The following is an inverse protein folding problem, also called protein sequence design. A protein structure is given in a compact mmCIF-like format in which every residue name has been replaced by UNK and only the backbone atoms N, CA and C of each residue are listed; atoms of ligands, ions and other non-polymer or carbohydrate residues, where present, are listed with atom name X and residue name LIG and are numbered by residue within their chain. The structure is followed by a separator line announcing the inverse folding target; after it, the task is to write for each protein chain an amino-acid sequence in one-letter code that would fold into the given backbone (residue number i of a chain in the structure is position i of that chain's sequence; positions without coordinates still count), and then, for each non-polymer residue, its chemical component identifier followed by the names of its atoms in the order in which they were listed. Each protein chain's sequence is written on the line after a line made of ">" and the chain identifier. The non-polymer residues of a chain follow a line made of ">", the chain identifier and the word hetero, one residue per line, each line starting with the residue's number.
data_IF_247588848122
#
_entry.id   IF_247588848122
#
_cell.length_a   1.000
_cell.length_b   1.000
_cell.length_c   1.000
_cell.angle_alpha   90.00
_cell.angle_beta   90.00
_cell.angle_gamma   90.00
#
_symmetry.space_group_name_H-M   'P 1'
#
loop_
_entity.id
_entity.type
_entity.pdbx_description
1 polymer ?
#
# COMPACT_ATOMS: atom_id res chain seq x y z
N UNK A 1 59.59 -49.35 41.63
CA UNK A 1 58.40 -49.11 41.19
C UNK A 1 57.72 -47.76 41.19
N UNK A 2 57.89 -47.11 39.73
CA UNK A 2 57.64 -45.42 40.14
C UNK A 2 56.16 -45.57 39.24
N UNK A 3 55.64 -44.86 40.14
CA UNK A 3 54.04 -44.51 39.36
C UNK A 3 53.73 -43.35 38.75
N UNK A 4 53.78 -43.31 37.52
CA UNK A 4 53.27 -41.89 36.97
C UNK A 4 52.04 -41.49 37.02
N UNK A 5 51.65 -40.35 37.77
CA UNK A 5 50.35 -39.96 38.10
C UNK A 5 50.27 -38.98 36.43
N UNK A 6 49.01 -39.29 35.52
CA UNK A 6 48.90 -38.83 34.39
C UNK A 6 48.14 -37.42 35.08
N UNK A 7 47.67 -36.39 34.23
CA UNK A 7 46.82 -35.33 34.35
C UNK A 7 46.16 -35.18 33.54
N UNK A 8 44.95 -35.13 33.37
CA UNK A 8 43.99 -34.93 32.50
C UNK A 8 43.62 -33.81 32.63
N UNK A 9 44.17 -32.74 31.70
CA UNK A 9 44.08 -31.59 31.68
C UNK A 9 42.48 -31.46 30.89
N UNK A 10 41.27 -30.86 31.49
CA UNK A 10 39.63 -30.98 30.77
C UNK A 10 39.61 -29.64 30.52
N UNK A 11 40.30 -29.02 28.80
CA UNK A 11 39.74 -27.86 28.17
C UNK A 11 38.14 -27.85 28.06
N UNK A 12 37.48 -26.85 28.85
CA UNK A 12 36.10 -26.61 28.25
C UNK A 12 36.12 -25.60 27.37
N UNK A 13 35.58 -26.06 26.30
CA UNK A 13 34.98 -25.05 25.45
C UNK A 13 33.63 -24.32 25.89
N UNK A 14 33.50 -23.14 25.91
CA UNK A 14 32.82 -21.72 26.46
C UNK A 14 32.32 -22.04 25.05
N UNK A 15 31.08 -22.71 24.36
CA UNK A 15 30.60 -22.33 22.99
C UNK A 15 29.35 -21.09 23.33
N UNK A 16 30.52 -20.17 22.69
CA UNK A 16 29.19 -19.07 22.08
C UNK A 16 28.32 -19.45 22.09
N UNK A 17 27.05 -19.89 21.83
CA UNK A 17 26.31 -19.31 21.37
C UNK A 17 25.60 -17.71 20.45
N UNK A 18 26.35 -17.86 19.59
CA UNK A 18 25.97 -16.36 18.79
C UNK A 18 24.41 -17.11 18.21
N UNK A 19 23.69 -16.14 19.32
CA UNK A 19 22.26 -16.11 18.57
C UNK A 19 22.08 -15.18 17.27
N UNK A 20 21.95 -16.31 16.01
CA UNK A 20 21.82 -16.25 14.61
C UNK A 20 20.30 -14.96 14.93
N UNK A 21 20.62 -13.77 14.74
CA UNK A 21 19.29 -12.78 14.30
C UNK A 21 18.91 -13.51 13.19
N UNK A 22 17.77 -13.65 13.36
CA UNK A 22 16.79 -14.43 12.64
C UNK A 22 16.05 -13.65 11.54
N UNK A 23 17.00 -13.57 10.32
CA UNK A 23 16.58 -13.31 9.26
C UNK A 23 15.61 -13.12 8.50
N UNK A 24 14.80 -13.89 8.91
CA UNK A 24 13.40 -14.25 9.16
C UNK A 24 12.22 -13.03 9.90
N UNK A 25 13.00 -12.47 10.38
CA UNK A 25 12.30 -11.29 11.00
C UNK A 25 12.62 -9.74 10.18
N UNK A 26 11.56 -9.34 10.10
CA UNK A 26 11.37 -8.14 9.21
C UNK A 26 11.09 -6.86 9.90
N UNK A 27 10.42 -6.76 11.36
CA UNK A 27 10.30 -5.54 12.58
C UNK A 27 11.53 -5.39 12.79
N UNK A 28 12.05 -4.44 13.34
CA UNK A 28 13.28 -4.14 13.59
C UNK A 28 13.90 -4.28 14.86
N UNK A 29 14.36 -4.95 15.57
CA UNK A 29 14.44 -5.62 17.10
C UNK A 29 14.12 -4.82 18.30
N UNK A 30 12.86 -5.41 18.72
CA UNK A 30 12.59 -4.40 19.77
C UNK A 30 11.65 -3.27 19.66
N UNK A 31 11.22 -3.19 18.31
CA UNK A 31 10.33 -2.62 17.64
C UNK A 31 9.26 -2.78 18.28
N UNK A 32 8.13 -1.71 18.40
CA UNK A 32 6.99 -1.53 18.88
C UNK A 32 5.87 -1.04 17.99
N UNK A 33 4.48 -1.37 17.99
CA UNK A 33 3.63 -0.61 16.77
C UNK A 33 3.74 0.58 17.89
N UNK A 34 3.41 1.96 17.65
CA UNK A 34 3.51 3.14 18.45
C UNK A 34 2.11 3.86 17.57
N UNK A 35 1.55 4.43 18.66
CA UNK A 35 0.20 5.41 18.18
C UNK A 35 1.20 6.68 18.10
N UNK A 36 0.64 7.16 16.67
CA UNK A 36 1.62 8.67 16.55
C UNK A 36 0.12 9.89 16.37
N UNK A 37 -0.99 8.98 15.96
CA UNK A 37 -2.10 10.46 15.87
C UNK A 37 -3.70 9.38 16.39
N UNK A 38 -4.55 10.09 16.49
CA UNK A 38 -5.72 9.54 16.70
C UNK A 38 -6.49 11.22 16.80
N UNK A 39 -8.32 10.42 16.44
CA UNK A 39 -9.35 11.33 16.27
C UNK A 39 -9.88 11.96 15.28
N UNK A 40 -9.61 10.75 13.95
CA UNK A 40 -10.42 10.97 12.59
C UNK A 40 -11.42 10.00 12.91
N UNK A 41 -12.13 10.19 11.53
CA UNK A 41 -13.00 9.38 11.47
C UNK A 41 -12.78 8.19 10.70
N UNK A 42 -12.02 7.87 9.57
CA UNK A 42 -11.85 6.74 8.80
C UNK A 42 -10.38 6.99 8.53
N UNK A 43 -9.10 6.70 7.83
CA UNK A 43 -8.26 7.31 8.10
C UNK A 43 -7.42 6.00 6.85
N UNK A 44 -6.90 6.71 5.62
CA UNK A 44 -6.66 5.73 4.36
C UNK A 44 -5.10 6.36 3.95
N UNK A 45 -4.83 5.86 2.60
CA UNK A 45 -3.90 6.18 1.33
C UNK A 45 -3.10 7.03 2.12
N UNK A 46 -2.13 6.43 2.99
CA UNK A 46 -0.82 7.38 3.42
C UNK A 46 0.27 7.12 2.59
N UNK A 47 0.59 8.83 2.47
CA UNK A 47 2.14 8.70 1.78
C UNK A 47 2.89 9.89 1.96
N UNK A 48 3.92 9.27 1.89
CA UNK A 48 5.56 10.01 3.05
C UNK A 48 5.85 11.11 2.03
N UNK A 49 6.34 12.35 2.07
CA UNK A 49 6.91 13.54 1.47
C UNK A 49 8.39 13.35 2.19
N UNK A 50 9.37 13.16 0.98
CA UNK A 50 10.74 13.02 1.16
C UNK A 50 10.89 14.54 1.75
N UNK A 51 10.84 15.54 1.10
CA UNK A 51 11.48 16.94 1.01
C UNK A 51 10.81 17.84 2.18
N UNK A 52 9.41 17.09 2.48
CA UNK A 52 9.11 17.62 4.27
C UNK A 52 9.42 17.15 4.97
N UNK A 53 9.76 16.06 5.70
CA UNK A 53 9.69 14.83 6.02
C UNK A 53 8.48 14.78 6.93
N UNK A 54 6.76 14.60 5.86
CA UNK A 54 5.80 14.87 6.43
C UNK A 54 4.92 13.48 5.81
N UNK A 55 4.15 13.07 6.44
CA UNK A 55 3.11 12.01 6.51
C UNK A 55 1.72 12.90 5.73
N UNK A 56 1.50 12.50 4.95
CA UNK A 56 -0.01 12.98 4.18
C UNK A 56 -0.44 11.50 4.38
N UNK A 57 -2.02 11.54 4.61
CA UNK A 57 -3.42 10.81 4.56
C UNK A 57 -4.40 11.39 4.60
N UNK A 58 -5.51 10.11 4.20
CA UNK A 58 -6.76 10.72 3.96
C UNK A 58 -7.53 10.27 5.42
N UNK A 59 -8.53 11.30 5.93
CA UNK A 59 -9.68 10.97 6.52
C UNK A 59 -11.09 10.97 5.68
N UNK A 60 -11.48 10.20 5.02
CA UNK A 60 -12.24 10.08 4.04
C UNK A 60 -13.68 11.20 4.35
N UNK A 61 -14.53 10.08 5.80
CA UNK A 61 -15.62 11.14 5.83
C UNK A 61 -15.83 12.72 5.99
N UNK A 62 -14.34 12.69 6.95
CA UNK A 62 -14.29 14.29 6.93
C UNK A 62 -13.94 15.08 5.50
N UNK A 63 -13.21 14.23 4.71
CA UNK A 63 -13.23 14.76 3.29
C UNK A 63 -11.82 16.14 3.88
N UNK A 64 -10.91 15.45 4.39
CA UNK A 64 -9.74 16.03 4.29
C UNK A 64 -8.25 14.81 3.57
N UNK A 65 -7.80 15.89 3.66
CA UNK A 65 -6.08 15.37 3.61
C UNK A 65 -5.52 15.80 4.85
N UNK A 66 -5.13 15.42 6.15
CA UNK A 66 -4.31 14.97 6.90
C UNK A 66 -2.92 14.94 6.88
N UNK A 67 -2.03 15.89 7.69
CA UNK A 67 -0.29 15.79 7.63
C UNK A 67 -0.05 15.10 9.22
N UNK A 68 1.12 14.91 9.20
CA UNK A 68 1.43 14.62 10.38
C UNK A 68 3.15 14.55 10.23
N UNK A 69 3.99 15.24 10.91
CA UNK A 69 5.36 15.28 11.27
C UNK A 69 5.95 14.59 13.12
N UNK A 70 6.84 14.14 12.88
CA UNK A 70 7.50 14.25 14.34
C UNK A 70 7.35 15.95 15.06
N UNK A 71 8.06 16.56 14.45
CA UNK A 71 7.99 18.09 14.57
C UNK A 71 6.95 18.90 14.71
N UNK A 72 6.06 18.58 13.90
CA UNK A 72 4.49 19.61 14.11
C UNK A 72 3.20 18.90 14.71
N UNK A 73 3.34 17.28 14.74
CA UNK A 73 2.60 16.56 14.88
C UNK A 73 1.09 16.58 13.96
N UNK A 74 0.25 16.30 14.50
CA UNK A 74 -1.20 16.23 13.26
C UNK A 74 -1.85 17.33 13.15
N UNK A 75 -1.69 17.61 11.62
CA UNK A 75 -2.73 18.70 11.07
C UNK A 75 -3.41 18.36 10.12
N UNK A 76 -4.46 19.37 9.59
CA UNK A 76 -5.18 19.53 7.97
C UNK A 76 -3.72 19.75 6.92
N UNK A 77 -4.04 19.30 6.20
CA UNK A 77 -3.09 19.53 5.04
C UNK A 77 -4.07 19.84 4.15
N UNK A 78 -4.78 19.69 4.41
CA UNK A 78 -5.76 20.60 3.11
C UNK A 78 -7.31 19.36 3.01
N UNK A 79 -8.56 20.63 2.61
CA UNK A 79 -9.80 19.97 2.09
C UNK A 79 -9.67 18.95 0.91
N UNK A 80 -10.42 18.05 0.86
CA UNK A 80 -10.74 17.10 -0.24
C UNK A 80 -11.98 16.46 -0.27
N UNK A 81 -11.86 15.53 -1.83
CA UNK A 81 -13.59 15.12 -2.01
C UNK A 81 -13.48 13.53 -1.71
N UNK A 82 -13.35 13.63 -0.75
CA UNK A 82 -13.24 12.12 0.16
C UNK A 82 -11.93 11.46 0.01
N UNK A 83 -11.11 11.92 -0.66
CA UNK A 83 -9.66 11.69 -0.83
C UNK A 83 -9.59 10.22 -0.30
N UNK A 84 -9.31 8.86 -0.56
CA UNK A 84 -8.81 7.93 -0.42
C UNK A 84 -7.40 7.19 -0.79
N UNK A 85 -6.85 6.65 -2.01
CA UNK A 85 -5.23 5.96 -1.85
C UNK A 85 -4.29 7.70 -2.38
N UNK A 86 -3.10 7.50 -1.99
CA UNK A 86 -2.42 8.85 -2.41
C UNK A 86 -0.97 8.72 -2.89
N UNK A 87 -0.57 8.84 -3.76
CA UNK A 87 0.98 8.62 -4.08
C UNK A 87 1.42 9.42 -4.71
N UNK A 88 2.94 9.52 -4.63
CA UNK A 88 3.69 10.21 -5.48
C UNK A 88 4.00 9.92 -6.72
N UNK A 89 4.16 11.60 -8.10
CA UNK A 89 4.54 11.70 -8.90
C UNK A 89 5.94 11.38 -8.91
N UNK A 90 6.79 11.17 -10.34
CA UNK A 90 7.70 11.43 -10.22
C UNK A 90 8.70 12.78 -10.03
N UNK A 91 7.92 13.86 -10.31
CA UNK A 91 8.00 15.00 -9.38
C UNK A 91 7.91 15.33 -7.95
N UNK A 92 7.43 14.46 -7.39
CA UNK A 92 7.02 14.39 -6.11
C UNK A 92 5.89 15.02 -5.68
N UNK A 93 5.15 14.86 -6.85
CA UNK A 93 3.49 15.86 -6.40
C UNK A 93 2.51 14.74 -6.02
N UNK A 94 1.34 14.91 -5.17
CA UNK A 94 0.43 14.52 -4.78
C UNK A 94 -0.54 13.99 -5.78
N UNK A 95 -0.26 12.74 -6.55
CA UNK A 95 -1.32 11.55 -7.17
C UNK A 95 -2.51 11.33 -5.90
N UNK A 96 -3.73 11.97 -6.21
CA UNK A 96 -4.82 11.33 -5.36
C UNK A 96 -5.89 10.81 -5.80
N UNK A 97 -6.86 9.47 -5.57
CA UNK A 97 -7.85 8.71 -5.94
C UNK A 97 -9.01 9.89 -5.14
N UNK A 98 -10.14 10.21 -5.74
CA UNK A 98 -11.24 11.01 -4.82
C UNK A 98 -12.78 10.32 -5.11
N UNK A 99 -13.26 9.97 -3.52
CA UNK A 99 -14.50 9.08 -4.19
C UNK A 99 -16.18 9.65 -4.56
N UNK A 100 -15.74 11.12 -3.53
CA UNK A 100 -16.99 11.95 -3.98
C UNK A 100 -16.91 12.69 -5.09
N UNK A 101 -15.71 13.40 -5.67
CA UNK A 101 -15.27 13.52 -6.77
C UNK A 101 -15.56 12.76 -8.11
N UNK A 102 -15.35 11.44 -7.69
CA UNK A 102 -15.26 10.40 -8.88
C UNK A 102 -14.13 10.54 -9.72
N UNK A 103 -13.06 11.17 -9.74
CA UNK A 103 -11.90 11.57 -10.27
C UNK A 103 -10.60 10.68 -9.72
N UNK A 104 -9.65 11.31 -10.28
CA UNK A 104 -8.26 11.43 -10.27
C UNK A 104 -7.18 12.95 -10.22
N UNK A 105 -6.68 12.93 -9.43
CA UNK A 105 -6.60 14.22 -9.45
C UNK A 105 -4.67 14.49 -9.12
N UNK A 106 -4.07 15.46 -9.23
CA UNK A 106 -2.28 15.53 -9.32
C UNK A 106 -3.04 17.22 -8.37
N UNK A 107 -2.34 17.15 -7.17
CA UNK A 107 -1.73 18.53 -6.43
C UNK A 107 -0.88 18.89 -7.06
N UNK A 108 -0.71 20.06 -7.18
CA UNK A 108 0.55 20.97 -7.92
C UNK A 108 1.17 21.77 -6.22
N UNK A 109 2.65 21.88 -6.90
CA UNK A 109 3.41 22.27 -5.70
C UNK A 109 3.02 23.85 -5.28
N UNK A 110 1.73 24.65 -6.17
CA UNK A 110 1.11 26.14 -5.90
C UNK A 110 0.10 25.73 -4.73
N UNK A 111 0.02 24.42 -4.46
CA UNK A 111 -1.56 24.21 -3.97
C UNK A 111 -2.95 23.79 -4.54
N UNK A 112 -2.40 24.14 -6.45
CA UNK A 112 -4.10 24.15 -7.08
C UNK A 112 -3.94 22.52 -7.41
N UNK A 113 -5.03 22.38 -8.27
CA UNK A 113 -5.17 20.59 -8.74
C UNK A 113 -5.44 20.91 -9.70
N UNK A 114 -4.85 19.71 -10.63
CA UNK A 114 -5.28 19.47 -12.07
C UNK A 114 -6.03 17.95 -11.98
N UNK A 115 -7.04 18.31 -12.44
CA UNK A 115 -7.64 16.94 -12.86
C UNK A 115 -7.11 15.99 -14.29
N UNK A 116 -7.03 14.61 -13.71
CA UNK A 116 -5.88 13.93 -14.26
C UNK A 116 -7.11 13.02 -15.53
N UNK A 117 -8.36 12.35 -14.53
CA UNK A 117 -9.91 11.67 -15.13
C UNK A 117 -10.87 11.69 -14.62
N UNK A 118 -11.54 11.27 -14.92
CA UNK A 118 -13.17 11.39 -14.25
C UNK A 118 -14.10 10.75 -15.01
N UNK A 119 -13.87 9.84 -16.03
CA UNK A 119 -14.33 9.29 -16.88
C UNK A 119 -13.63 7.86 -17.30
N UNK A 120 -13.93 7.21 -17.74
CA UNK A 120 -13.67 6.07 -18.97
C UNK A 120 -15.02 6.24 -20.19
N UNK A 121 -14.69 5.84 -21.24
CA UNK A 121 -15.82 6.13 -22.35
C UNK A 121 -17.13 6.95 -22.21
N UNK A 122 -17.00 8.40 -22.12
CA UNK A 122 -17.98 9.29 -21.87
C UNK A 122 -18.55 9.06 -20.05
N UNK A 123 -18.02 7.91 -19.47
CA UNK A 123 -19.19 7.20 -18.33
C UNK A 123 -18.29 7.61 -17.01
N UNK A 124 -18.84 8.13 -15.74
CA UNK A 124 -17.94 8.43 -15.15
C UNK A 124 -17.64 6.74 -14.25
N UNK A 125 -16.38 7.00 -13.29
CA UNK A 125 -15.92 6.30 -12.83
C UNK A 125 -16.97 5.75 -11.42
N UNK A 126 -16.65 5.06 -10.98
CA UNK A 126 -17.78 4.32 -9.21
C UNK A 126 -17.13 5.54 -8.67
N UNK A 127 -15.39 5.18 -7.62
CA UNK A 127 -15.31 5.76 -6.64
C UNK A 127 -13.74 5.62 -6.89
N UNK A 128 -12.79 6.07 -7.37
CA UNK A 128 -11.67 5.84 -7.45
C UNK A 128 -10.97 5.79 -5.97
N UNK A 129 -10.28 4.82 -5.43
CA UNK A 129 -9.66 3.76 -4.52
C UNK A 129 -8.13 4.03 -4.10
N UNK A 130 -7.68 3.01 -4.77
CA UNK A 130 -6.33 3.44 -4.79
C UNK A 130 -5.71 3.48 -5.89
N UNK A 131 -3.95 3.70 -5.82
CA UNK A 131 -3.08 4.17 -6.78
C UNK A 131 -1.96 3.60 -6.43
N UNK A 132 -1.24 3.22 -8.08
CA UNK A 132 0.04 3.02 -8.43
C UNK A 132 0.74 3.79 -9.09
N UNK A 133 1.79 3.70 -9.40
CA UNK A 133 2.86 4.75 -10.27
C UNK A 133 4.10 3.52 -10.92
N UNK A 134 3.71 3.48 -11.91
CA UNK A 134 5.39 3.29 -12.92
C UNK A 134 6.66 4.05 -12.68
N UNK A 135 7.83 3.58 -13.20
CA UNK A 135 8.46 4.62 -13.42
C UNK A 135 8.82 5.27 -14.84
N UNK A 136 7.39 4.96 -15.75
CA UNK A 136 7.38 5.94 -17.11
C UNK A 136 6.05 6.44 -16.82
N UNK A 137 6.20 7.15 -15.72
CA UNK A 137 4.87 8.01 -15.38
C UNK A 137 3.41 7.56 -15.33
N UNK A 138 3.28 6.11 -16.14
CA UNK A 138 1.53 5.63 -15.89
C UNK A 138 1.27 5.22 -14.71
N UNK A 139 -0.08 5.79 -14.26
CA UNK A 139 -0.90 5.53 -13.08
C UNK A 139 -1.94 4.10 -13.23
N UNK A 140 -1.84 3.61 -12.53
CA UNK A 140 -2.72 2.32 -12.37
C UNK A 140 -3.90 2.44 -10.86
N UNK A 141 -4.74 2.59 -11.37
CA UNK A 141 -5.98 2.95 -9.78
C UNK A 141 -7.17 1.98 -10.23
N UNK A 142 -7.40 1.72 -8.74
CA UNK A 142 -8.60 0.81 -8.98
C UNK A 142 -10.18 1.63 -8.57
N UNK A 143 -11.12 1.10 -8.89
CA UNK A 143 -12.31 1.73 -8.75
C UNK A 143 -13.97 0.86 -8.94
N UNK A 144 -13.50 0.40 -7.29
CA UNK A 144 -14.82 0.20 -6.33
C UNK A 144 -15.80 0.91 -6.08
N UNK A 145 -17.03 0.40 -5.67
CA UNK A 145 -18.20 1.49 -5.52
C UNK A 145 -18.39 2.21 -4.08
N UNK A 146 -17.13 1.82 -3.45
CA UNK A 146 -17.33 2.25 -1.71
C UNK A 146 -17.49 3.38 -1.28
N UNK A 147 -17.11 4.85 -2.49
CA UNK A 147 -17.86 5.93 -2.33
C UNK A 147 -19.08 6.53 -2.95
N UNK A 148 -19.17 5.44 -3.99
CA UNK A 148 -20.25 5.74 -4.83
C UNK A 148 -21.81 5.92 -4.05
N UNK A 149 -22.31 7.18 -4.29
CA UNK A 149 -23.83 7.49 -4.14
C UNK A 149 -24.55 7.60 -5.07
N UNK A 150 -25.61 6.51 -5.45
CA UNK A 150 -26.36 6.50 -6.70
C UNK A 150 -25.72 5.43 -7.40
N UNK A 151 -26.66 5.14 -8.74
CA UNK A 151 -26.59 3.97 -9.50
C UNK A 151 -24.61 4.16 -10.41
N UNK A 152 -23.99 2.81 -10.50
CA UNK A 152 -23.44 2.61 -11.53
C UNK A 152 -23.26 3.30 -12.81
N UNK A 153 -22.84 3.91 -13.61
CA UNK A 153 -22.84 4.24 -14.92
C UNK A 153 -21.50 2.90 -16.23
N UNK A 154 -20.29 2.77 -14.84
CA UNK A 154 -19.42 1.60 -15.25
C UNK A 154 -20.39 0.26 -14.93
N UNK A 155 -20.29 -0.64 -15.91
CA UNK A 155 -20.86 -1.79 -15.47
C UNK A 155 -20.09 -2.96 -14.99
N UNK A 156 -19.43 -2.54 -13.81
CA UNK A 156 -18.42 -3.21 -13.32
C UNK A 156 -17.62 -2.49 -12.41
N UNK A 157 -16.59 -3.03 -11.55
CA UNK A 157 -15.73 -3.06 -10.61
C UNK A 157 -14.09 -2.93 -11.40
N UNK A 158 -13.28 -2.14 -12.05
CA UNK A 158 -12.83 -2.01 -13.09
C UNK A 158 -11.24 -1.80 -12.25
N UNK A 159 -10.06 -1.77 -12.71
CA UNK A 159 -8.84 -1.60 -12.59
C UNK A 159 -8.63 -0.88 -13.98
N UNK A 160 -8.02 0.71 -13.72
CA UNK A 160 -7.87 1.29 -15.16
C UNK A 160 -6.13 1.41 -15.24
N UNK A 161 -5.69 1.75 -15.93
CA UNK A 161 -4.57 2.30 -16.24
C UNK A 161 -4.82 3.87 -17.10
N UNK A 162 -3.92 4.96 -16.66
CA UNK A 162 -4.10 6.03 -17.28
C UNK A 162 -2.59 6.87 -17.22
N UNK A 163 -2.89 7.26 -18.59
CA UNK A 163 -1.38 8.37 -18.86
C UNK A 163 -1.46 9.79 -18.77
N UNK A 164 -1.17 10.16 -17.71
CA UNK A 164 -1.25 11.56 -17.41
C UNK A 164 -1.06 12.65 -18.37
N UNK A 165 -0.24 12.43 -19.33
CA UNK A 165 0.24 13.55 -20.21
C UNK A 165 -0.41 13.80 -20.96
N UNK A 166 -1.52 12.74 -21.57
CA UNK A 166 -2.76 12.69 -22.26
C UNK A 166 -3.87 12.24 -21.92
N UNK A 167 -4.03 12.11 -20.67
CA UNK A 167 -5.63 12.13 -20.22
C UNK A 167 -5.97 10.51 -20.65
N UNK A 168 -5.18 10.09 -21.47
CA UNK A 168 -5.69 8.25 -21.89
C UNK A 168 -5.95 7.35 -20.76
N UNK A 169 -7.10 7.01 -20.53
CA UNK A 169 -7.57 5.76 -19.68
C UNK A 169 -7.91 5.09 -20.05
N UNK A 170 -7.40 3.38 -19.86
CA UNK A 170 -7.56 1.87 -20.68
C UNK A 170 -7.98 0.78 -19.50
N UNK A 171 -8.83 0.14 -20.06
CA UNK A 171 -8.79 -0.72 -18.56
C UNK A 171 -7.94 -1.79 -18.88
N UNK A 172 -8.06 -1.83 -17.91
CA UNK A 172 -6.58 -3.20 -17.91
C UNK A 172 -7.28 -4.91 -17.13
N UNK A 173 -8.08 -4.35 -15.94
CA UNK A 173 -8.51 -5.61 -15.36
C UNK A 173 -10.24 -5.58 -15.47
N UNK A 174 -10.85 -6.38 -15.65
CA UNK A 174 -12.13 -6.44 -15.20
C UNK A 174 -12.91 -7.69 -14.40
N UNK A 175 -11.97 -8.21 -13.52
CA UNK A 175 -12.79 -9.47 -13.43
C UNK A 175 -12.45 -9.71 -11.79
N UNK A 176 -12.53 -8.80 -11.32
CA UNK A 176 -12.17 -8.55 -9.72
C UNK A 176 -14.04 -8.01 -9.29
N UNK A 177 -14.70 -8.83 -7.86
CA UNK A 177 -15.33 -7.91 -7.61
C UNK A 177 -15.42 -7.06 -7.27
N UNK A 178 -14.41 -6.92 -6.23
CA UNK A 178 -14.26 -5.29 -5.57
C UNK A 178 -12.72 -5.21 -5.08
N UNK A 179 -12.09 -4.41 -6.47
CA UNK A 179 -10.71 -3.94 -6.15
C UNK A 179 -10.37 -3.13 -5.61
N UNK A 180 -9.29 -3.23 -4.22
CA UNK A 180 -8.83 -2.43 -4.01
C UNK A 180 -7.41 -1.62 -3.76
N UNK A 181 -6.71 -2.07 -2.86
CA UNK A 181 -5.36 -1.98 -2.71
C UNK A 181 -4.44 -2.51 -4.00
N UNK A 182 -3.45 -1.58 -4.15
CA UNK A 182 -2.84 -2.22 -5.62
C UNK A 182 -1.18 -1.27 -5.59
N UNK A 183 -0.60 -2.11 -5.93
CA UNK A 183 1.04 -2.28 -5.91
C UNK A 183 2.39 -2.80 -7.00
N UNK A 184 2.81 -2.45 -7.72
CA UNK A 184 3.87 -3.34 -8.34
C UNK A 184 4.70 -3.18 -7.41
N UNK A 185 6.01 -4.22 -7.67
CA UNK A 185 6.90 -4.83 -7.78
C UNK A 185 7.98 -3.92 -7.64
N UNK A 186 9.13 -3.72 -6.48
CA UNK A 186 10.16 -2.98 -6.80
C UNK A 186 10.52 -2.64 -8.15
N UNK A 187 10.80 -4.13 -8.92
CA UNK A 187 11.08 -3.71 -10.58
C UNK A 187 10.26 -4.16 -11.65
N UNK A 188 8.82 -3.62 -10.93
CA UNK A 188 7.43 -3.60 -11.86
C UNK A 188 7.73 -4.46 -12.92
N UNK A 189 8.19 -5.78 -12.66
CA UNK A 189 8.10 -6.90 -13.43
C UNK A 189 6.69 -7.65 -12.97
N UNK A 190 5.89 -7.02 -11.53
CA UNK A 190 4.64 -7.77 -11.09
C UNK A 190 3.44 -6.81 -10.86
N UNK A 191 2.47 -6.95 -10.68
CA UNK A 191 1.85 -6.01 -10.38
C UNK A 191 0.22 -6.48 -9.25
N UNK A 192 0.72 -6.09 -7.93
CA UNK A 192 -0.63 -6.95 -6.74
C UNK A 192 -1.42 -6.10 -7.09
N UNK A 193 -2.48 -6.94 -6.88
CA UNK A 193 -4.23 -6.46 -6.71
C UNK A 193 -4.71 -6.61 -5.90
N UNK A 194 -5.43 -5.95 -4.95
CA UNK A 194 -5.94 -6.50 -3.84
C UNK A 194 -7.79 -6.77 -4.23
N UNK A 195 -8.80 -7.84 -4.18
CA UNK A 195 -10.21 -7.94 -4.37
C UNK A 195 -10.06 -8.52 -3.14
N UNK A 196 -11.09 -7.32 -2.40
CA UNK A 196 -12.18 -7.61 -1.23
C UNK A 196 -13.06 -8.39 -1.03
N UNK A 197 -13.33 -8.94 -2.24
CA UNK A 197 -14.53 -9.87 -2.29
C UNK A 197 -15.35 -9.75 -2.47
N UNK A 198 -16.55 -10.69 -3.25
CA UNK A 198 -18.32 -10.48 -3.37
C UNK A 198 -18.85 -9.70 -3.10
N UNK A 199 -19.42 -8.79 -3.28
CA UNK A 199 -20.63 -7.67 -2.50
C UNK A 199 -21.65 -7.29 -3.48
N UNK A 200 -22.87 -7.42 -2.96
CA UNK A 200 -24.13 -7.41 -3.63
C UNK A 200 -24.23 -6.29 -4.22
N UNK A 201 -23.58 -5.08 -3.87
CA UNK A 201 -23.35 -3.72 -4.87
C UNK A 201 -22.48 -3.97 -6.41
N UNK A 202 -21.66 -5.09 -6.84
CA UNK A 202 -21.37 -5.23 -7.77
C UNK A 202 -22.64 -5.66 -8.60
N UNK A 203 -22.55 -5.12 -9.96
CA UNK A 203 -23.75 -4.81 -10.67
C UNK A 203 -23.89 -6.30 -11.60
N UNK A 204 -22.67 -6.82 -11.71
CA UNK A 204 -23.21 -8.28 -12.30
C UNK A 204 -23.15 -9.17 -10.95
N UNK A 205 -24.57 -10.20 -10.79
CA UNK A 205 -24.45 -11.00 -9.66
C UNK A 205 -23.30 -11.90 -9.41
N UNK A 206 -22.94 -12.49 -10.77
CA UNK A 206 -21.42 -13.76 -10.74
C UNK A 206 -20.84 -13.38 -9.59
N UNK A 207 -20.54 -11.70 -9.73
CA UNK A 207 -19.59 -11.37 -8.71
C UNK A 207 -19.61 -11.37 -7.54
N UNK A 208 -21.24 -11.48 -6.54
CA UNK A 208 -21.53 -11.36 -5.34
C UNK A 208 -21.02 -12.10 -4.46
N UNK A 209 -20.37 -13.54 -5.21
CA UNK A 209 -19.80 -14.73 -3.95
C UNK A 209 -18.24 -14.83 -3.92
N UNK A 210 -17.68 -14.02 -4.95
CA UNK A 210 -16.36 -13.84 -5.10
C UNK A 210 -15.36 -13.85 -4.21
N UNK A 211 -14.39 -15.12 -3.38
CA UNK A 211 -13.52 -14.63 -2.16
C UNK A 211 -13.03 -13.71 -2.99
N UNK A 212 -12.40 -13.44 -1.48
CA UNK A 212 -11.10 -12.52 -1.27
C UNK A 212 -10.13 -12.98 -1.79
N UNK A 213 -9.47 -12.07 -2.30
CA UNK A 213 -7.63 -12.39 -2.70
C UNK A 213 -7.09 -11.31 -3.01
N UNK A 214 -5.92 -11.26 -2.85
CA UNK A 214 -4.67 -10.52 -3.62
C UNK A 214 -3.92 -11.37 -4.86
N UNK A 215 -4.48 -10.97 -6.27
CA UNK A 215 -3.73 -11.14 -7.30
C UNK A 215 -2.42 -10.38 -7.66
N UNK A 216 -1.29 -11.70 -8.15
CA UNK A 216 0.17 -11.17 -8.84
C UNK A 216 -0.06 -11.71 -10.04
N UNK A 217 0.00 -10.37 -10.97
CA UNK A 217 -0.05 -10.34 -12.30
C UNK A 217 1.24 -10.25 -12.75
N UNK A 218 2.30 -10.62 -13.64
CA UNK A 218 3.12 -10.07 -14.70
C UNK A 218 3.13 -8.85 -15.51
N UNK A 219 3.58 -8.00 -15.71
CA UNK A 219 3.72 -6.43 -16.29
C UNK A 219 4.41 -6.99 -17.42
N UNK A 220 4.40 -6.87 -18.50
CA UNK A 220 5.05 -7.27 -20.14
C UNK A 220 5.92 -5.95 -20.01
N UNK A 221 7.36 -6.36 -21.05
CA UNK A 221 7.73 -5.35 -21.13
C UNK A 221 7.57 -3.81 -21.72
N UNK A 222 5.82 -4.13 -22.18
CA UNK A 222 5.41 -2.97 -23.01
C UNK A 222 4.61 -2.18 -21.81
N UNK A 223 4.66 -2.61 -20.16
CA UNK A 223 3.66 -2.05 -19.34
C UNK A 223 2.28 -2.66 -19.33
N UNK A 224 2.22 -3.38 -20.29
CA UNK A 224 0.89 -4.43 -20.01
C UNK A 224 0.31 -5.20 -18.93
N UNK A 225 -0.79 -5.28 -18.35
CA UNK A 225 -1.49 -6.60 -17.61
C UNK A 225 -0.90 -7.74 -18.26
N UNK A 226 -0.10 -8.78 -18.15
CA UNK A 226 0.34 -10.23 -18.46
C UNK A 226 -0.56 -11.05 -17.92
N UNK A 227 -0.22 -11.91 -17.64
CA UNK A 227 -0.47 -13.43 -16.75
C UNK A 227 -0.85 -13.24 -15.89
N UNK A 228 -1.86 -14.13 -14.61
CA UNK A 228 -1.74 -14.42 -14.02
C UNK A 228 -0.87 -15.05 -13.49
N UNK A 229 0.10 -14.82 -12.56
CA UNK A 229 1.20 -15.29 -11.53
C UNK A 229 0.55 -16.64 -10.61
N UNK A 230 -0.18 -16.03 -9.48
CA UNK A 230 -0.66 -16.66 -8.31
C UNK A 230 -1.29 -16.03 -7.78
N UNK A 231 -2.14 -16.35 -6.57
CA UNK A 231 -3.13 -15.64 -5.72
C UNK A 231 -3.03 -15.86 -4.30
N UNK A 232 -2.85 -14.83 -3.13
CA UNK A 232 -3.45 -15.19 -1.85
C UNK A 232 -4.75 -15.50 -1.88
N UNK A 233 -5.34 -16.37 -0.71
CA UNK A 233 -6.55 -16.35 -0.73
C UNK A 233 -6.87 -15.51 0.73
N UNK A 234 -6.42 -14.61 0.38
CA UNK A 234 -6.92 -12.76 1.63
C UNK A 234 -6.61 -12.41 0.62
N UNK A 235 -8.17 -11.15 1.28
CA UNK A 235 -8.35 -9.94 0.90
C UNK A 235 -7.07 -8.93 1.40
N UNK A 236 -7.10 -7.78 1.08
CA UNK A 236 -6.12 -6.66 1.68
C UNK A 236 -7.26 -5.42 0.98
N UNK A 237 -7.17 -4.52 2.25
CA UNK A 237 -7.35 -3.05 1.88
C UNK A 237 -6.42 -2.17 1.11
N UNK A 238 -5.13 -1.85 2.19
CA UNK A 238 -3.94 -0.97 1.21
C UNK A 238 -3.04 -2.24 1.20
N UNK A 239 -2.12 -1.63 0.42
CA UNK A 239 -0.55 -2.51 0.10
C UNK A 239 0.56 -1.76 0.01
N UNK A 240 1.67 -2.20 0.64
CA UNK A 240 2.87 -1.49 0.01
C UNK A 240 3.93 -2.77 -0.11
N UNK A 241 5.05 -2.32 -0.91
CA UNK A 241 6.55 -3.68 -1.22
C UNK A 241 7.76 -2.55 -0.24
N UNK A 242 8.31 -3.85 -0.15
CA UNK A 242 10.03 -3.46 0.39
C UNK A 242 10.54 -3.86 -0.75
N UNK A 243 12.24 -3.24 -0.69
CA UNK A 243 13.42 -3.27 -1.73
C UNK A 243 13.66 -4.93 -1.50
N UNK A 244 13.40 -5.34 -0.81
CA UNK A 244 13.43 -7.19 -0.90
C UNK A 244 12.35 -7.65 -1.87
N UNK A 245 11.34 -7.00 -2.49
CA UNK A 245 9.80 -7.36 -2.74
C UNK A 245 8.92 -8.17 -1.82
N UNK A 246 8.78 -8.05 -0.79
CA UNK A 246 8.50 -8.61 0.33
C UNK A 246 6.92 -7.27 -0.28
N UNK A 247 5.67 -8.08 0.57
CA UNK A 247 4.02 -7.71 0.19
C UNK A 247 3.66 -6.93 1.66
N UNK A 248 3.68 -6.18 1.93
CA UNK A 248 2.42 -5.75 3.15
C UNK A 248 1.23 -5.49 2.94
N UNK A 249 0.45 -5.84 3.41
CA UNK A 249 -1.10 -6.31 2.88
C UNK A 249 -1.96 -6.21 4.62
N UNK A 250 -3.19 -5.06 4.20
CA UNK A 250 -3.57 -4.89 5.39
C UNK A 250 -5.03 -5.42 5.58
N UNK A 251 -5.11 -7.00 6.84
CA UNK A 251 -6.56 -7.62 6.59
C UNK A 251 -6.36 -7.89 8.12
N UNK A 252 -7.56 -8.11 9.07
CA UNK A 252 -8.01 -9.38 9.59
C UNK A 252 -7.73 -8.12 10.98
N UNK A 253 -7.18 -6.88 11.54
CA UNK A 253 -7.10 -6.71 12.23
C UNK A 253 -4.94 -6.09 12.35
N UNK A 254 -4.63 -6.81 10.85
CA UNK A 254 -3.16 -6.85 11.20
C UNK A 254 -2.84 -6.50 9.83
N UNK A 255 -1.14 -6.24 9.63
CA UNK A 255 -0.40 -6.18 8.56
C UNK A 255 -0.16 -7.54 7.85
N UNK A 256 -0.40 -7.92 7.15
CA UNK A 256 0.06 -9.41 6.80
C UNK A 256 1.71 -8.95 5.65
N UNK A 257 2.66 -9.94 5.94
CA UNK A 257 3.80 -9.67 5.29
C UNK A 257 4.06 -11.05 3.99
N UNK A 258 4.41 -11.10 2.94
CA UNK A 258 4.35 -12.20 2.21
C UNK A 258 5.78 -11.93 1.11
N UNK A 259 6.45 -12.80 1.02
CA UNK A 259 7.54 -12.96 0.02
C UNK A 259 6.89 -12.96 -1.21
N UNK A 260 8.10 -12.74 -2.29
CA UNK A 260 7.66 -12.46 -3.64
C UNK A 260 6.92 -13.64 -4.47
N UNK A 261 6.61 -14.67 -3.33
CA UNK A 261 5.92 -15.53 -4.08
C UNK A 261 4.50 -16.11 -3.67
N UNK A 262 3.93 -15.43 -2.62
CA UNK A 262 2.97 -15.05 -2.01
C UNK A 262 2.76 -15.76 -0.35
N UNK A 263 4.34 -16.32 -0.30
CA UNK A 263 4.15 -17.35 1.28
C UNK A 263 4.56 -15.91 2.06
N UNK A 264 3.26 -16.27 3.40
CA UNK A 264 3.11 -15.40 4.51
C UNK A 264 4.81 -15.81 5.17
N UNK A 265 5.13 -14.77 5.72
CA UNK A 265 6.51 -14.34 6.35
C UNK A 265 6.33 -13.91 7.70
N UNK A 266 5.73 -12.87 8.05
CA UNK A 266 5.35 -12.46 9.71
C UNK A 266 3.98 -11.50 9.43
N UNK A 267 3.63 -11.29 10.59
CA UNK A 267 2.45 -10.62 10.86
C UNK A 267 2.70 -9.75 12.12
N UNK A 268 1.91 -8.18 11.98
CA UNK A 268 2.52 -7.61 12.92
C UNK A 268 1.01 -6.73 13.75
N UNK A 269 0.90 -7.01 14.62
CA UNK A 269 -0.56 -6.89 15.40
C UNK A 269 -1.00 -4.70 15.20
N UNK A 270 -1.78 -4.53 14.98
CA UNK A 270 -2.58 -3.21 15.06
C UNK A 270 -3.30 -3.05 15.86
N UNK A 271 -3.33 -2.72 16.73
CA UNK A 271 -4.46 -2.11 17.70
C UNK A 271 -5.61 -1.65 17.23
N UNK A 272 -6.05 -0.93 16.13
CA UNK A 272 -6.75 -0.75 15.13
C UNK A 272 -7.20 -1.67 14.32
N UNK A 273 -8.15 -1.58 13.34
CA UNK A 273 -8.12 -2.75 12.18
C UNK A 273 -7.31 -1.61 11.17
N UNK A 274 -5.83 -2.21 10.71
CA UNK A 274 -5.39 -1.36 9.54
C UNK A 274 -5.88 -0.96 8.13
N UNK A 275 -6.16 0.00 7.85
CA UNK A 275 -6.59 0.29 6.31
C UNK A 275 -5.58 0.51 5.55
N UNK A 276 -4.18 1.07 5.21
CA UNK A 276 -3.28 1.01 4.40
C UNK A 276 -2.31 1.59 5.10
N UNK A 277 -1.45 1.40 4.45
CA UNK A 277 0.67 1.15 4.88
C UNK A 277 1.07 2.08 3.91
N UNK A 278 2.06 2.37 3.87
CA UNK A 278 3.37 2.81 3.08
C UNK A 278 4.56 3.11 4.32
N UNK A 279 5.65 2.93 3.40
CA UNK A 279 7.23 3.47 3.90
C UNK A 279 7.64 4.96 4.12
N UNK A 280 7.97 5.51 4.50
CA UNK A 280 8.54 6.76 5.15
C UNK A 280 9.74 6.66 5.92
N UNK A 281 10.10 7.89 6.89
CA UNK A 281 11.02 8.68 7.17
C UNK A 281 12.65 8.47 6.41
N UNK A 282 13.33 9.11 7.47
CA UNK A 282 15.04 9.46 6.34
C UNK A 282 15.57 8.21 5.39
N UNK A 283 15.11 7.22 5.94
CA UNK A 283 15.96 5.59 6.07
C UNK A 283 14.90 5.13 5.03
N UNK A 284 13.08 5.22 5.32
CA UNK A 284 12.05 5.25 4.07
C UNK A 284 11.87 3.19 5.49
N UNK A 285 12.78 3.56 6.15
CA UNK A 285 12.15 2.24 7.05
C UNK A 285 11.22 2.40 7.91
N UNK A 286 10.58 3.52 7.71
CA UNK A 286 9.34 3.30 9.09
C UNK A 286 8.08 3.05 7.89
N UNK A 287 7.38 2.06 8.75
CA UNK A 287 5.87 1.91 8.20
C UNK A 287 5.10 1.97 8.80
N UNK A 288 4.44 3.56 8.16
CA UNK A 288 3.28 3.90 8.55
C UNK A 288 2.08 3.35 8.29
N UNK A 289 1.20 3.11 8.98
CA UNK A 289 -0.39 2.26 8.93
C UNK A 289 -1.28 3.52 9.33
N UNK A 290 -2.10 3.15 8.37
CA UNK A 290 -3.67 4.09 8.65
C UNK A 290 -4.48 3.13 9.49
N UNK A 291 -5.04 3.12 10.33
CA UNK A 291 -6.23 2.20 10.86
C UNK A 291 -7.32 2.82 11.41
N UNK A 292 -8.50 2.46 11.43
CA UNK A 292 -9.66 3.50 11.71
C UNK A 292 -9.44 4.86 11.92
N UNK A 293 -9.64 5.01 13.26
CA UNK A 293 -10.13 6.27 13.96
C UNK A 293 -8.05 7.17 14.07
N UNK A 294 -6.74 6.66 13.43
CA UNK A 294 -5.59 6.20 14.20
C UNK A 294 -4.58 6.46 12.64
N UNK A 295 -3.70 7.04 13.09
CA UNK A 295 -2.43 6.88 12.47
C UNK A 295 -1.38 6.01 13.44
N UNK A 296 -0.51 5.26 13.52
CA UNK A 296 0.62 4.05 13.76
C UNK A 296 1.54 4.11 13.01
N UNK A 297 2.62 3.98 13.56
CA UNK A 297 4.01 3.45 12.88
C UNK A 297 4.63 2.56 13.66
N UNK A 298 5.85 1.47 12.77
CA UNK A 298 6.56 0.71 13.16
C UNK A 298 7.77 0.38 12.65
N UNK A 299 9.17 0.55 13.07
CA UNK A 299 10.58 0.78 12.46
C UNK A 299 10.56 -0.93 12.08
N UNK A 300 10.91 -0.98 10.28
CA UNK A 300 11.40 -2.20 9.69
C UNK A 300 12.85 -2.59 9.98
N UNK A 301 13.53 -3.59 9.43
CA UNK A 301 14.36 -3.54 9.19
C UNK A 301 15.09 -3.31 7.71
N UNK A 302 13.94 -3.70 6.56
CA UNK A 302 14.26 -3.32 5.29
C UNK A 302 13.31 -2.31 4.60
N UNK A 303 14.01 -1.44 3.97
CA UNK A 303 13.44 -0.42 3.82
C UNK A 303 12.24 -0.43 2.22
N UNK A 304 11.49 0.65 2.86
CA UNK A 304 10.46 0.68 1.35
C UNK A 304 10.81 0.06 0.40
N UNK A 305 10.23 -0.07 -1.30
CA UNK A 305 10.46 0.19 -2.14
C UNK A 305 10.38 1.92 -2.81
N UNK A 306 11.16 2.38 -2.97
CA UNK A 306 11.34 3.30 -3.82
C UNK A 306 10.62 3.82 -5.43
N UNK A 307 10.39 4.30 -5.87
CA UNK A 307 9.64 4.69 -6.93
C UNK A 307 11.06 4.58 -8.29
N UNK A 308 11.30 4.43 -9.28
CA UNK A 308 12.13 3.89 -10.23
C UNK A 308 12.54 5.35 -10.57
N UNK A 309 13.70 6.37 -10.74
CA UNK A 309 13.31 7.36 -11.96
C UNK A 309 12.84 8.97 -11.08
N UNK A 310 12.10 8.47 -9.69
CA UNK A 310 11.81 9.78 -9.21
C UNK A 310 13.63 10.69 -8.53
N UNK A 311 12.94 12.01 -9.01
CA UNK A 311 13.88 12.89 -8.60
C UNK A 311 14.23 12.98 -7.19
N UNK A 312 15.28 13.00 -6.71
CA UNK A 312 16.09 12.86 -5.41
C UNK A 312 15.59 14.11 -4.76
#
# INVERSE_FOLDING_TARGET
>A
MSRIILHFLIVLFAASTVVADDDRQLVAKGAKVEKLAGGMKFTEGPVWLPSEKKLVFSDIPNSKLMQWSEADGLSVYRDSEQANGNILDLQGRIISCQHKARNVIRIEADGSTTLLADRFDGKRFNSPNDVAIRSDGTLWFTDPPWGLTGSHEIPGHWVYKLEPKTGKVEVVHKNLAMPNGIVFSPDESRIYIADTGGHKRHPDPDFHKLPASIQCYEIDNKGNLGKKLFQIASGSDGMAVDTQGNLYATHGGKVHIYDADGNERQQIDVPEGPANVCFGGDDHKTLFITARTSLYSVRMRVAGAKLQGASK
#
